data_IF_940886046142
#
_entry.id   IF_940886046142
#
_cell.length_a   1.000
_cell.length_b   1.000
_cell.length_c   1.000
_cell.angle_alpha   90.00
_cell.angle_beta   90.00
_cell.angle_gamma   90.00
#
_symmetry.space_group_name_H-M   'P 1'
#
loop_
_entity.id
_entity.type
_entity.pdbx_description
1 polymer ?
#
# COMPACT_ATOMS: atom_id res chain seq x y z
N UNK A 1 -13.70 5.66 -22.30
CA UNK A 1 -13.26 5.11 -21.49
C UNK A 1 -12.31 5.14 -20.73
N UNK A 2 -11.95 5.75 -19.58
CA UNK A 2 -11.05 5.98 -18.37
C UNK A 2 -10.65 4.18 -18.21
N UNK A 3 -9.19 4.22 -18.47
CA UNK A 3 -8.68 2.78 -17.90
C UNK A 3 -7.75 2.69 -16.93
N UNK A 4 -7.61 1.68 -15.98
CA UNK A 4 -6.89 1.55 -14.86
C UNK A 4 -5.65 1.09 -15.13
N UNK A 5 -5.04 1.07 -14.28
CA UNK A 5 -3.53 0.43 -14.51
C UNK A 5 -3.34 0.18 -13.18
N UNK A 6 -2.47 -1.26 -13.09
CA UNK A 6 -2.46 -1.61 -11.81
C UNK A 6 -0.74 -1.49 -11.51
N UNK A 7 -0.34 -1.44 -10.75
CA UNK A 7 1.08 -2.09 -10.06
C UNK A 7 1.82 -3.39 -10.18
N UNK A 8 0.92 -4.05 -10.09
CA UNK A 8 1.31 -5.75 -10.06
C UNK A 8 1.15 -5.48 -7.97
N UNK A 9 1.55 -6.87 -7.56
CA UNK A 9 1.79 -7.06 -6.67
C UNK A 9 2.93 -6.19 -5.85
N UNK A 10 3.44 -5.62 -4.73
CA UNK A 10 4.20 -5.44 -4.40
C UNK A 10 4.69 -5.57 -3.04
N UNK A 11 5.79 -5.84 -2.58
CA UNK A 11 6.23 -5.98 -1.30
C UNK A 11 7.56 -5.53 -0.46
N UNK A 12 7.71 -4.31 -1.32
CA UNK A 12 8.79 -3.27 -0.97
C UNK A 12 8.51 -2.13 -1.46
N UNK A 13 8.77 -0.76 -1.19
CA UNK A 13 9.41 0.46 -1.46
C UNK A 13 9.26 0.38 -2.65
N UNK A 14 8.62 1.12 -3.86
CA UNK A 14 8.77 1.27 -5.19
C UNK A 14 7.75 2.59 -5.76
N UNK A 15 8.89 3.09 -6.49
CA UNK A 15 7.60 4.03 -7.73
C UNK A 15 6.90 3.37 -8.54
N UNK A 16 5.61 3.86 -8.64
CA UNK A 16 4.46 3.54 -8.83
C UNK A 16 4.27 4.12 -10.23
N UNK A 17 4.04 5.54 -10.36
CA UNK A 17 4.13 6.26 -10.95
C UNK A 17 4.90 7.51 -10.79
N UNK A 18 5.92 8.18 -12.00
CA UNK A 18 6.96 9.08 -12.08
C UNK A 18 6.09 10.24 -12.46
N UNK A 19 4.89 10.34 -12.73
CA UNK A 19 3.92 11.34 -13.58
C UNK A 19 3.07 11.35 -12.90
N UNK A 20 2.52 12.99 -12.92
CA UNK A 20 1.24 13.02 -12.85
C UNK A 20 0.22 12.16 -13.10
N UNK A 21 -0.63 11.65 -12.00
CA UNK A 21 -2.14 10.65 -12.28
C UNK A 21 -2.86 10.80 -10.88
N UNK A 22 -3.70 9.58 -11.05
CA UNK A 22 -4.93 9.56 -10.17
C UNK A 22 -4.71 8.46 -9.32
N UNK A 23 -4.71 8.10 -7.97
CA UNK A 23 -4.82 6.98 -7.54
C UNK A 23 -6.66 6.57 -7.03
N UNK A 24 -6.39 5.75 -7.65
CA UNK A 24 -7.72 5.00 -7.66
C UNK A 24 -8.07 3.87 -6.41
N UNK A 25 -7.05 3.03 -6.51
CA UNK A 25 -7.59 2.30 -5.25
C UNK A 25 -5.97 1.47 -4.60
N UNK A 26 -6.19 1.12 -3.68
CA UNK A 26 -5.43 0.35 -2.71
C UNK A 26 -5.68 -0.85 -2.14
N UNK A 27 -5.11 -2.02 -2.25
CA UNK A 27 -5.42 -3.30 -1.81
C UNK A 27 -4.24 -3.96 -1.02
N UNK A 28 -3.91 -3.85 0.30
CA UNK A 28 -3.09 -4.62 1.39
C UNK A 28 -3.54 -5.31 2.21
N UNK A 29 -2.46 -6.33 1.95
CA UNK A 29 -2.50 -7.87 3.09
C UNK A 29 -1.60 -8.03 3.63
N UNK A 30 -1.47 -7.88 4.66
CA UNK A 30 -0.31 -8.14 5.90
C UNK A 30 0.01 -9.67 5.23
N UNK A 31 1.59 -9.57 5.57
CA UNK A 31 2.40 -11.37 4.63
C UNK A 31 3.10 -11.55 5.98
N UNK A 32 3.31 -10.71 6.76
CA UNK A 32 4.42 -11.15 7.74
C UNK A 32 3.46 -11.34 9.57
N UNK A 33 4.29 -11.06 10.40
CA UNK A 33 3.85 -11.47 11.88
C UNK A 33 3.71 -9.85 12.51
N UNK A 34 4.31 -8.95 12.43
CA UNK A 34 4.58 -7.47 12.70
C UNK A 34 3.49 -6.78 12.43
N UNK A 35 2.82 -5.54 12.76
CA UNK A 35 2.32 -4.95 12.29
C UNK A 35 3.03 -4.20 11.37
N UNK A 36 2.32 -3.83 9.74
CA UNK A 36 2.99 -2.81 8.76
C UNK A 36 2.20 -2.02 8.36
N UNK A 37 2.67 -0.34 8.17
CA UNK A 37 2.11 0.27 7.98
C UNK A 37 2.44 0.60 6.48
N UNK A 38 1.33 0.99 5.68
CA UNK A 38 1.35 1.00 4.26
C UNK A 38 0.91 2.45 4.29
N UNK A 39 2.06 3.72 2.91
CA UNK A 39 1.90 4.24 2.50
C UNK A 39 2.29 5.04 1.53
N UNK A 40 1.27 5.76 0.32
CA UNK A 40 0.96 6.18 -0.20
C UNK A 40 1.72 7.82 -0.61
N UNK A 41 2.44 8.35 -1.20
CA UNK A 41 3.00 10.06 -1.34
C UNK A 41 2.71 10.17 -2.58
N UNK A 42 2.64 11.39 -2.68
CA UNK A 42 2.66 12.35 -3.73
C UNK A 42 4.25 12.98 -4.46
N UNK A 43 4.92 11.65 -4.84
CA UNK A 43 6.86 11.88 -5.01
C UNK A 43 6.68 10.81 -6.03
N UNK A 44 7.62 11.11 -6.75
CA UNK A 44 8.48 10.60 -8.11
C UNK A 44 9.35 9.39 -7.75
N UNK A 45 9.75 9.90 -6.76
CA UNK A 45 11.24 9.11 -6.50
C UNK A 45 11.45 8.71 -4.80
N UNK A 46 10.47 9.18 -3.67
CA UNK A 46 10.59 8.86 -2.17
C UNK A 46 10.02 8.80 -1.21
N UNK A 47 9.74 8.66 -0.19
CA UNK A 47 8.79 8.61 0.80
C UNK A 47 8.75 9.65 1.37
N UNK A 48 8.35 11.19 0.76
CA UNK A 48 8.80 12.40 1.17
C UNK A 48 7.13 13.20 0.76
N UNK A 49 7.39 13.87 1.64
CA UNK A 49 6.46 15.31 0.83
C UNK A 49 4.81 14.92 1.20
N UNK A 50 3.56 14.88 0.47
CA UNK A 50 2.38 14.99 0.83
C UNK A 50 1.85 13.15 0.71
N UNK A 51 1.53 13.16 1.95
CA UNK A 51 0.64 11.75 2.10
C UNK A 51 -0.52 11.48 1.66
N UNK A 52 -0.80 10.82 0.70
CA UNK A 52 -1.91 11.03 0.07
C UNK A 52 -2.94 9.56 0.58
N UNK A 53 -2.13 8.16 1.57
CA UNK A 53 -3.26 7.43 1.61
C UNK A 53 -1.71 6.95 2.92
N UNK A 54 -2.58 6.50 3.94
CA UNK A 54 -2.09 5.20 5.30
C UNK A 54 -2.89 4.91 5.88
N UNK A 55 -3.04 3.16 5.75
CA UNK A 55 -2.96 1.81 6.28
C UNK A 55 -2.18 1.60 7.38
N UNK A 56 -2.82 0.74 8.49
CA UNK A 56 -1.95 0.00 8.99
C UNK A 56 -2.81 -1.40 9.24
N UNK A 57 -1.96 -2.40 8.67
CA UNK A 57 -2.19 -3.75 8.90
C UNK A 57 -1.53 -4.21 10.28
N UNK A 58 -3.21 -4.54 11.17
CA UNK A 58 -2.62 -5.20 12.62
C UNK A 58 -2.14 -6.63 12.40
N UNK A 59 -1.16 -6.90 13.50
CA UNK A 59 -0.64 -8.18 13.27
C UNK A 59 -1.47 -9.31 13.88
N UNK A 60 -1.54 -9.95 14.32
CA UNK A 60 -2.41 -11.05 14.86
C UNK A 60 -2.30 -11.03 16.16
N UNK A 61 -3.34 -11.38 16.97
CA UNK A 61 -3.12 -10.96 18.65
C UNK A 61 -3.31 -11.75 19.34
N UNK A 62 -4.00 -13.33 18.53
CA UNK A 62 -4.00 -14.07 19.54
C UNK A 62 -2.52 -14.95 19.88
N UNK A 63 -2.58 -15.92 20.62
CA UNK A 63 -1.24 -16.09 21.29
C UNK A 63 -1.06 -18.10 20.72
N UNK A 64 -2.73 -17.85 20.36
CA UNK A 64 -2.34 -19.49 19.40
C UNK A 64 -2.31 -19.29 17.81
N UNK A 65 -1.22 -19.28 17.36
CA UNK A 65 -0.79 -18.95 16.23
C UNK A 65 -1.97 -19.94 14.69
N UNK A 66 -2.01 -21.50 15.52
CA UNK A 66 -2.70 -22.48 14.65
C UNK A 66 -3.91 -21.78 14.37
N UNK A 67 -4.50 -20.83 15.22
CA UNK A 67 -6.28 -20.48 14.75
C UNK A 67 -6.43 -19.32 14.17
N UNK A 68 -5.09 -18.89 13.55
CA UNK A 68 -4.96 -17.92 13.02
C UNK A 68 -4.81 -18.30 11.43
N UNK A 69 -6.05 -17.86 10.94
CA UNK A 69 -6.76 -18.47 9.44
C UNK A 69 -6.79 -17.56 8.30
N UNK A 70 -6.29 -16.64 8.66
CA UNK A 70 -6.51 -15.21 8.08
C UNK A 70 -5.23 -13.83 8.35
N UNK A 71 -5.42 -13.61 7.57
CA UNK A 71 -4.49 -12.15 7.60
C UNK A 71 -5.12 -10.50 7.30
N UNK A 72 -4.34 -9.87 8.05
CA UNK A 72 -5.03 -8.15 7.54
C UNK A 72 -5.50 -8.17 6.45
N UNK A 73 -6.44 -7.63 6.12
CA UNK A 73 -6.58 -7.45 4.26
C UNK A 73 -7.10 -5.81 4.27
N UNK A 74 -6.82 -4.36 4.05
CA UNK A 74 -7.39 -3.72 3.65
C UNK A 74 -7.62 -3.02 2.52
N UNK A 75 -8.66 -2.10 2.09
CA UNK A 75 -8.74 -1.88 0.72
C UNK A 75 -9.46 -0.67 0.63
N UNK A 76 -8.41 0.37 0.16
CA UNK A 76 -8.97 1.90 0.25
C UNK A 76 -9.42 2.24 -1.44
N UNK A 77 -10.46 2.46 -1.38
CA UNK A 77 -11.38 3.17 -2.94
C UNK A 77 -11.12 4.35 -2.92
N UNK A 78 -9.96 5.20 -3.03
CA UNK A 78 -9.43 6.56 -3.24
C UNK A 78 -10.50 7.73 -4.59
N UNK A 79 -10.98 6.56 -5.27
CA UNK A 79 -12.14 7.64 -6.06
C UNK A 79 -10.99 8.74 -6.80
N UNK A 80 -9.76 8.18 -7.66
CA UNK A 80 -8.98 9.10 -8.26
C UNK A 80 -8.39 10.30 -7.66
N UNK A 81 -8.18 10.58 -6.44
CA UNK A 81 -7.19 11.60 -5.94
C UNK A 81 -6.37 11.84 -6.99
N UNK A 82 -6.28 12.77 -7.32
CA UNK A 82 -4.86 13.36 -8.52
C UNK A 82 -3.47 13.05 -7.14
N UNK A 83 -2.52 12.92 -8.04
CA UNK A 83 -0.97 12.99 -7.33
C UNK A 83 -0.60 14.33 -8.38
N UNK A 84 0.16 15.14 -8.23
CA UNK A 84 0.70 15.96 -8.42
C UNK A 84 2.53 15.46 -9.31
N UNK A 85 2.79 14.98 -8.70
CA UNK A 85 4.17 14.44 -8.73
C UNK A 85 4.46 12.96 -8.94
N UNK A 86 3.21 12.36 -8.79
CA UNK A 86 4.07 10.93 -8.88
C UNK A 86 3.46 10.13 -7.36
N UNK A 87 3.35 8.35 -7.92
CA UNK A 87 3.16 7.85 -6.79
C UNK A 87 4.19 6.96 -6.25
N UNK A 88 4.22 7.17 -4.82
CA UNK A 88 5.70 6.40 -4.50
C UNK A 88 5.23 5.21 -2.98
N UNK A 89 5.34 4.39 -3.18
CA UNK A 89 4.83 3.31 -2.07
C UNK A 89 5.97 2.95 -1.20
N UNK A 90 5.72 3.25 0.32
CA UNK A 90 6.75 3.16 0.94
C UNK A 90 5.44 2.19 2.14
N UNK A 91 6.47 0.69 2.33
CA UNK A 91 5.97 -0.57 3.34
C UNK A 91 6.79 -0.30 4.44
N UNK A 92 6.42 -0.59 5.49
CA UNK A 92 7.54 -0.03 7.28
C UNK A 92 6.36 -1.40 7.85
N UNK A 93 7.03 -2.33 8.18
CA UNK A 93 7.29 -3.57 8.94
C UNK A 93 7.99 -3.45 10.33
N UNK A 94 7.68 -3.32 11.26
CA UNK A 94 8.41 -3.86 12.59
C UNK A 94 8.79 -5.07 12.74
N UNK A 95 8.76 -6.04 11.65
CA UNK A 95 9.40 -6.96 12.24
C UNK A 95 9.75 -7.95 10.52
N UNK A 96 9.63 -9.18 10.72
CA UNK A 96 9.93 -10.16 9.46
C UNK A 96 9.21 -9.24 8.11
N UNK A 97 9.51 -8.98 6.99
CA UNK A 97 8.01 -8.94 5.63
C UNK A 97 7.23 -7.87 6.09
N UNK A 98 6.58 -7.73 5.63
CA UNK A 98 5.69 -6.98 5.32
C UNK A 98 4.26 -6.77 4.88
N UNK A 99 3.86 -6.70 3.57
CA UNK A 99 2.66 -6.84 3.40
C UNK A 99 2.83 -6.89 1.63
N UNK A 100 1.87 -7.53 0.92
CA UNK A 100 1.50 -7.47 -0.50
C UNK A 100 0.31 -6.06 -0.97
N UNK A 101 1.21 -5.23 -1.43
CA UNK A 101 0.32 -4.38 -1.69
C UNK A 101 0.07 -4.40 -3.23
N UNK A 102 -1.20 -3.70 -3.69
CA UNK A 102 -1.10 -3.91 -5.39
C UNK A 102 -2.21 -1.92 -5.69
N UNK A 103 -1.60 -1.31 -6.59
CA UNK A 103 -2.45 -0.19 -6.57
C UNK A 103 -2.76 -0.01 -7.99
N UNK A 104 -4.46 0.57 -7.74
CA UNK A 104 -4.75 1.18 -9.19
C UNK A 104 -4.60 2.42 -9.73
N UNK A 105 -4.07 2.78 -10.55
CA UNK A 105 -4.08 4.18 -10.80
C UNK A 105 -4.14 4.62 -12.33
N UNK A 106 -4.62 5.74 -12.70
CA UNK A 106 -4.88 6.17 -13.91
C UNK A 106 -3.61 7.06 -14.32
#
# INVERSE_FOLDING_TARGET
MASCRSSGVLTADAVISAERCKLISIHAQLTGTAATTVKVFDNASAASGKELARMILQAPTSADASLQTGTACVEFDMHGVISINGLFLQITSGGNTGAAVSVEYN
#
